data_IF_931256485819
#
_entry.id   IF_931256485819
#
_cell.length_a   1.000
_cell.length_b   1.000
_cell.length_c   1.000
_cell.angle_alpha   90.00
_cell.angle_beta   90.00
_cell.angle_gamma   90.00
#
_symmetry.space_group_name_H-M   'P 1'
#
loop_
_entity.id
_entity.type
_entity.pdbx_description
1 polymer ?
#
# COMPACT_ATOMS: atom_id res chain seq x y z
N UNK A 1 53.53 -35.31 2.30
CA UNK A 1 52.70 -34.96 1.35
C UNK A 1 51.52 -35.07 2.11
N UNK A 2 50.87 -34.15 3.15
CA UNK A 2 49.54 -33.67 4.45
C UNK A 2 49.13 -32.46 4.02
N UNK A 3 48.20 -32.12 3.69
CA UNK A 3 47.15 -31.18 3.68
C UNK A 3 46.16 -30.85 2.67
N UNK A 4 45.47 -31.58 2.48
CA UNK A 4 43.94 -30.98 1.70
C UNK A 4 42.40 -31.68 2.60
N UNK A 5 42.16 -32.04 3.41
CA UNK A 5 40.89 -33.09 4.01
C UNK A 5 40.21 -31.87 4.68
N UNK A 6 40.86 -30.72 5.25
CA UNK A 6 40.20 -29.76 6.41
C UNK A 6 39.21 -28.88 5.80
N UNK A 7 39.38 -28.01 4.67
CA UNK A 7 38.48 -27.40 3.76
C UNK A 7 37.09 -27.69 3.29
N UNK A 8 36.70 -28.75 3.12
CA UNK A 8 35.41 -29.66 2.32
C UNK A 8 34.55 -29.56 3.53
N UNK A 9 34.52 -30.12 5.14
CA UNK A 9 33.92 -29.96 6.08
C UNK A 9 33.26 -28.55 6.55
N UNK A 10 34.33 -27.68 6.69
CA UNK A 10 34.20 -26.10 6.75
C UNK A 10 32.79 -25.43 5.75
N UNK A 11 33.00 -25.79 4.70
CA UNK A 11 32.12 -25.10 3.74
C UNK A 11 30.78 -25.84 4.19
N UNK A 12 30.15 -26.85 4.32
CA UNK A 12 29.13 -27.88 4.45
C UNK A 12 28.76 -27.36 5.24
N UNK A 13 28.98 -27.02 6.88
CA UNK A 13 29.05 -26.14 7.92
C UNK A 13 28.74 -24.94 8.02
N UNK A 14 29.11 -24.21 7.20
CA UNK A 14 28.92 -22.65 6.77
C UNK A 14 27.32 -22.57 5.75
N UNK A 15 27.31 -23.44 4.66
CA UNK A 15 26.04 -23.43 4.05
C UNK A 15 25.07 -23.95 5.10
N UNK A 16 25.09 -24.92 5.40
CA UNK A 16 24.15 -25.65 6.69
C UNK A 16 23.56 -24.46 7.31
N UNK A 17 24.63 -23.27 8.16
CA UNK A 17 24.34 -22.48 8.51
C UNK A 17 23.28 -20.92 8.38
N UNK A 18 24.01 -20.94 7.03
CA UNK A 18 23.33 -20.45 6.09
C UNK A 18 21.70 -20.58 6.01
N UNK A 19 21.53 -21.87 5.66
CA UNK A 19 20.18 -22.42 5.10
C UNK A 19 19.65 -22.42 6.35
N UNK A 20 19.75 -22.58 7.92
CA UNK A 20 19.14 -22.99 8.51
C UNK A 20 18.83 -21.34 9.21
N UNK A 21 19.39 -20.66 9.14
CA UNK A 21 19.54 -19.03 9.27
C UNK A 21 17.95 -18.51 8.56
N UNK A 22 18.23 -18.62 6.96
CA UNK A 22 17.19 -18.21 6.39
C UNK A 22 15.88 -18.86 6.34
N UNK A 23 15.58 -20.35 7.14
CA UNK A 23 14.25 -21.24 7.53
C UNK A 23 14.09 -20.49 8.67
N UNK A 24 14.45 -20.02 9.53
CA UNK A 24 14.16 -19.34 10.89
C UNK A 24 14.04 -18.13 10.47
N UNK A 25 14.56 -17.36 9.67
CA UNK A 25 13.75 -16.20 9.45
C UNK A 25 12.43 -16.21 8.55
N UNK A 26 12.28 -17.16 7.27
CA UNK A 26 10.73 -16.90 7.07
C UNK A 26 10.09 -17.68 8.07
N UNK A 27 10.60 -18.75 8.56
CA UNK A 27 9.37 -19.49 9.60
C UNK A 27 8.94 -17.75 10.65
N UNK A 28 9.34 -17.38 10.73
CA UNK A 28 9.17 -16.07 11.57
C UNK A 28 8.06 -14.76 11.16
N UNK A 29 7.81 -15.16 9.93
CA UNK A 29 6.86 -13.93 9.15
C UNK A 29 7.82 -12.75 8.78
N UNK A 30 8.86 -12.58 8.17
CA UNK A 30 9.36 -11.87 7.77
C UNK A 30 9.55 -11.47 6.74
N UNK A 31 9.43 -12.30 5.67
CA UNK A 31 9.43 -12.82 4.39
C UNK A 31 7.79 -12.53 3.56
N UNK A 32 7.29 -12.03 2.78
CA UNK A 32 6.17 -12.15 1.89
C UNK A 32 6.63 -13.88 1.31
N UNK A 33 5.70 -14.56 0.38
CA UNK A 33 5.63 -15.18 -0.13
C UNK A 33 6.31 -15.75 -1.77
N UNK A 34 6.69 -14.38 -2.01
CA UNK A 34 8.33 -13.67 -2.94
C UNK A 34 9.39 -13.41 -2.38
N UNK A 35 9.46 -13.88 -0.99
CA UNK A 35 10.85 -13.50 0.12
C UNK A 35 11.54 -12.34 -0.14
N UNK A 36 10.53 -11.84 0.00
CA UNK A 36 11.62 -10.18 -0.08
C UNK A 36 11.08 -9.86 1.73
N UNK A 37 12.20 -9.82 2.36
CA UNK A 37 12.31 -8.82 3.90
C UNK A 37 12.24 -7.54 3.63
N UNK A 38 11.68 -6.92 4.46
CA UNK A 38 11.69 -5.22 4.62
C UNK A 38 11.13 -4.48 6.05
N UNK A 39 11.92 -4.98 7.00
CA UNK A 39 11.74 -4.29 8.04
C UNK A 39 12.25 -2.93 8.36
N UNK A 40 13.53 -2.47 7.87
CA UNK A 40 13.56 -1.22 7.86
C UNK A 40 12.46 0.00 7.32
N UNK A 41 11.29 -1.03 6.07
CA UNK A 41 10.77 0.23 5.40
C UNK A 41 9.59 0.38 6.43
N UNK A 42 8.89 -0.57 7.10
CA UNK A 42 7.83 0.07 8.53
C UNK A 42 8.51 0.66 9.51
N UNK A 43 10.11 0.78 9.78
CA UNK A 43 10.65 1.56 10.37
C UNK A 43 11.21 2.94 10.35
N UNK A 44 10.87 3.24 9.27
CA UNK A 44 11.76 4.26 8.56
C UNK A 44 10.65 4.96 7.18
N UNK A 45 9.65 4.48 7.00
CA UNK A 45 8.94 4.37 6.15
C UNK A 45 8.17 6.39 6.68
N UNK A 46 7.99 6.98 5.87
CA UNK A 46 7.37 8.40 5.78
C UNK A 46 6.24 8.57 6.75
N UNK A 47 5.92 9.38 7.22
CA UNK A 47 4.71 9.11 8.38
C UNK A 47 3.72 8.98 7.32
N UNK A 48 3.17 9.69 6.44
CA UNK A 48 2.26 9.86 5.39
C UNK A 48 2.14 8.49 4.74
N UNK A 49 2.63 7.28 4.98
CA UNK A 49 2.91 6.16 4.04
C UNK A 49 1.60 5.16 5.38
N UNK A 50 0.33 4.46 4.15
CA UNK A 50 -0.31 3.86 4.75
C UNK A 50 -1.72 4.09 3.86
N UNK A 51 -2.95 3.81 4.89
CA UNK A 51 -4.03 3.66 3.74
C UNK A 51 -4.88 5.14 4.40
N UNK A 52 -5.51 5.77 3.74
CA UNK A 52 -6.28 6.84 4.24
C UNK A 52 -7.74 6.93 3.89
N UNK A 53 -8.42 7.68 4.45
CA UNK A 53 -10.31 7.27 3.91
C UNK A 53 -10.40 8.89 3.73
N UNK A 54 -10.63 9.57 2.50
CA UNK A 54 -11.34 10.67 2.28
C UNK A 54 -12.38 11.40 3.35
N UNK A 55 -12.08 12.35 4.02
CA UNK A 55 -13.14 13.12 4.64
C UNK A 55 -13.96 14.19 3.94
N UNK A 56 -13.11 15.17 3.19
CA UNK A 56 -13.81 16.34 2.19
C UNK A 56 -12.31 15.84 1.26
N UNK A 57 -13.59 16.68 -0.31
CA UNK A 57 -12.35 16.89 -1.36
C UNK A 57 -13.11 18.51 -1.77
N UNK A 58 -12.48 19.29 -1.90
CA UNK A 58 -12.57 21.13 -2.06
C UNK A 58 -13.86 21.10 -1.15
N UNK A 59 -13.78 20.69 -0.02
CA UNK A 59 -14.74 20.94 1.01
C UNK A 59 -16.25 20.50 1.03
N UNK A 60 -16.25 19.45 0.44
CA UNK A 60 -17.18 18.60 0.38
C UNK A 60 -17.02 17.22 0.83
N UNK A 61 -18.20 16.87 1.51
CA UNK A 61 -17.97 15.46 2.51
C UNK A 61 -17.80 14.33 0.85
N UNK A 62 -17.14 13.59 1.31
CA UNK A 62 -15.67 12.47 0.12
C UNK A 62 -15.84 10.87 0.64
N UNK A 63 -17.26 10.82 1.31
CA UNK A 63 -17.41 9.05 1.69
C UNK A 63 -17.12 8.08 0.45
N UNK A 64 -16.69 7.19 0.76
CA UNK A 64 -16.02 6.10 -0.13
C UNK A 64 -14.81 6.11 -0.89
N UNK A 65 -13.92 7.44 -1.04
CA UNK A 65 -12.99 7.71 -1.71
C UNK A 65 -12.27 7.57 -0.84
N UNK A 66 -10.73 6.81 -1.11
CA UNK A 66 -9.16 6.63 -0.46
C UNK A 66 -8.22 6.39 -0.95
N UNK A 67 -7.56 6.85 -0.56
CA UNK A 67 -5.68 6.65 -0.89
C UNK A 67 -4.79 5.46 -0.40
N UNK A 68 -3.95 5.38 -0.69
CA UNK A 68 -2.88 4.78 -0.47
C UNK A 68 -1.27 5.35 -0.70
N UNK A 69 -0.45 5.43 0.61
CA UNK A 69 0.44 6.35 0.49
C UNK A 69 2.09 4.89 0.48
N UNK A 70 3.02 5.42 -0.72
CA UNK A 70 3.70 4.45 0.25
C UNK A 70 4.86 5.45 -0.55
N UNK A 71 6.03 5.54 0.07
CA UNK A 71 7.49 6.36 -0.08
C UNK A 71 7.09 8.25 -0.42
N UNK A 72 5.70 8.55 0.60
CA UNK A 72 5.22 9.67 0.51
C UNK A 72 4.75 10.30 -0.55
N UNK A 73 4.21 9.43 -1.60
CA UNK A 73 3.42 9.50 -2.89
C UNK A 73 1.92 8.46 -2.97
N UNK A 74 1.25 9.05 -3.80
CA UNK A 74 -0.24 8.20 -3.64
C UNK A 74 0.30 7.09 -5.00
N UNK A 75 -0.32 5.93 -3.74
CA UNK A 75 0.35 4.19 -4.65
C UNK A 75 -1.01 3.79 -5.26
N UNK A 76 -1.98 4.32 -4.71
CA UNK A 76 -2.76 3.78 -5.14
C UNK A 76 -4.45 4.40 -4.65
N UNK A 77 -5.76 3.87 -4.61
CA UNK A 77 -7.07 4.58 -3.88
C UNK A 77 -8.35 3.07 -4.36
N UNK A 78 -9.32 4.66 -3.82
CA UNK A 78 -10.59 4.06 -4.47
C UNK A 78 -11.17 5.29 -5.06
N UNK A 79 -11.52 5.70 -6.29
CA UNK A 79 -12.16 6.77 -6.65
C UNK A 79 -13.76 7.01 -6.77
N UNK A 80 -14.28 6.92 -4.68
CA UNK A 80 -15.84 6.67 -4.86
C UNK A 80 -16.44 5.46 -5.68
N UNK A 81 -15.81 5.03 -6.76
CA UNK A 81 -16.49 3.88 -7.52
C UNK A 81 -15.48 2.22 -8.02
N UNK A 82 -14.46 2.91 -8.42
CA UNK A 82 -13.85 1.95 -8.71
C UNK A 82 -12.58 1.72 -7.78
N UNK A 83 -11.82 0.91 -7.36
CA UNK A 83 -10.65 0.86 -6.81
C UNK A 83 -9.62 0.53 -7.80
N UNK A 84 -8.02 1.05 -7.56
CA UNK A 84 -7.00 1.23 -8.16
C UNK A 84 -5.80 1.39 -7.67
N UNK A 85 -5.06 1.50 -8.62
CA UNK A 85 -3.52 1.16 -8.40
C UNK A 85 -3.01 1.88 -9.39
N UNK A 86 -1.57 2.60 -9.02
CA UNK A 86 -0.51 2.65 -10.00
C UNK A 86 0.53 1.38 -9.96
N UNK A 87 0.50 0.71 -11.34
CA UNK A 87 1.80 -0.16 -11.38
C UNK A 87 2.75 -0.02 -11.39
N UNK A 88 4.00 -0.29 -11.63
CA UNK A 88 5.51 -0.21 -11.49
C UNK A 88 5.64 0.85 -12.67
N UNK A 89 6.52 1.62 -12.48
CA UNK A 89 6.55 2.71 -13.52
C UNK A 89 7.50 2.23 -14.71
N UNK A 90 7.15 2.87 -15.65
CA UNK A 90 7.68 1.67 -17.46
C UNK A 90 9.06 2.56 -17.17
N UNK A 91 9.95 2.06 -18.09
CA UNK A 91 11.28 2.14 -18.02
C UNK A 91 11.26 3.84 -18.92
N UNK A 92 10.49 4.25 -19.43
CA UNK A 92 10.35 5.98 -19.99
C UNK A 92 9.15 6.88 -18.78
N UNK A 93 9.40 6.48 -17.38
CA UNK A 93 8.74 6.91 -16.89
C UNK A 93 7.16 7.19 -16.09
N UNK A 94 6.74 6.66 -17.51
CA UNK A 94 5.16 6.56 -17.07
C UNK A 94 4.44 6.08 -16.33
N UNK A 95 3.42 6.14 -15.34
CA UNK A 95 3.01 5.49 -14.85
C UNK A 95 1.42 4.95 -15.52
N UNK A 96 0.84 3.52 -15.43
CA UNK A 96 0.05 3.07 -15.62
C UNK A 96 -1.20 3.10 -14.69
N UNK A 97 -1.87 2.96 -14.93
CA UNK A 97 -3.39 2.67 -13.89
C UNK A 97 -3.83 1.67 -13.94
N UNK A 98 -4.10 0.32 -12.98
CA UNK A 98 -4.29 -0.46 -13.19
C UNK A 98 -5.83 -0.22 -12.04
N UNK A 99 -7.00 -0.51 -12.82
CA UNK A 99 -8.45 -0.22 -12.40
C UNK A 99 -9.38 -1.14 -12.61
N UNK A 100 -10.10 -1.93 -11.34
CA UNK A 100 -11.59 -2.21 -12.01
C UNK A 100 -12.28 -1.27 -12.69
N UNK A 101 -13.14 -2.26 -13.89
CA UNK A 101 -13.67 -1.23 -14.96
C UNK A 101 -15.36 -1.54 -14.69
N UNK A 102 -15.55 -0.86 -13.58
CA UNK A 102 -17.00 -0.61 -13.18
C UNK A 102 -17.74 0.33 -13.88
N UNK A 103 -18.70 0.47 -14.45
CA UNK A 103 -19.82 1.38 -14.59
C UNK A 103 -19.94 2.38 -13.48
N UNK A 104 -19.41 3.38 -13.51
CA UNK A 104 -19.66 4.66 -12.53
C UNK A 104 -20.68 5.58 -13.04
N UNK A 105 -21.31 6.33 -12.58
CA UNK A 105 -21.87 7.33 -12.60
C UNK A 105 -20.85 8.55 -13.36
N UNK A 106 -21.34 8.80 -14.92
CA UNK A 106 -20.84 10.13 -15.67
C UNK A 106 -21.06 11.12 -14.72
N UNK A 107 -20.01 12.48 -15.00
CA UNK A 107 -19.93 13.39 -14.65
C UNK A 107 -20.22 13.65 -12.97
N UNK A 108 -19.45 12.90 -12.08
CA UNK A 108 -19.10 13.47 -10.84
C UNK A 108 -17.96 14.01 -10.48
N UNK A 109 -18.02 15.18 -10.19
CA UNK A 109 -17.40 16.43 -9.73
C UNK A 109 -16.50 15.98 -8.66
N UNK A 110 -16.69 15.37 -7.98
CA UNK A 110 -15.85 14.80 -6.45
C UNK A 110 -14.81 13.44 -7.23
N UNK A 111 -15.09 13.02 -8.13
CA UNK A 111 -14.01 12.39 -8.92
C UNK A 111 -13.17 12.74 -9.64
N UNK A 112 -13.72 13.98 -10.21
CA UNK A 112 -12.29 14.60 -11.28
C UNK A 112 -11.94 15.51 -10.25
N UNK A 113 -12.20 16.51 -9.07
CA UNK A 113 -11.46 16.85 -8.39
C UNK A 113 -10.30 15.69 -7.62
N UNK A 114 -11.02 14.28 -7.44
CA UNK A 114 -9.96 12.89 -6.78
C UNK A 114 -9.04 13.13 -7.70
N UNK A 115 -9.21 12.98 -9.32
CA UNK A 115 -8.22 12.48 -10.34
C UNK A 115 -7.14 13.72 -10.30
N UNK A 116 -7.94 14.78 -9.89
CA UNK A 116 -6.15 15.57 -10.60
C UNK A 116 -5.25 15.84 -8.70
N UNK A 117 -6.02 15.63 -8.01
CA UNK A 117 -5.35 15.33 -6.62
C UNK A 117 -4.51 14.07 -6.94
N UNK A 118 -4.66 12.96 -7.39
CA UNK A 118 -3.70 11.81 -7.27
C UNK A 118 -2.85 11.71 -8.32
N UNK A 119 -3.02 12.31 -8.95
CA UNK A 119 -1.83 12.37 -10.17
C UNK A 119 -0.65 13.68 -9.92
N UNK A 120 -1.59 15.05 -9.54
CA UNK A 120 -0.30 16.19 -9.41
C UNK A 120 -0.71 16.61 -8.17
N UNK A 121 -1.09 15.96 -6.85
CA UNK A 121 -1.03 16.48 -5.71
C UNK A 121 -0.09 16.38 -5.15
N UNK A 122 0.24 17.28 -3.97
CA UNK A 122 1.38 17.03 -3.12
C UNK A 122 0.71 16.78 -1.78
N UNK A 123 1.61 15.12 -1.21
CA UNK A 123 0.85 14.66 0.13
C UNK A 123 1.67 15.89 1.05
N UNK A 124 0.56 15.89 2.15
CA UNK A 124 1.62 16.66 3.59
C UNK A 124 0.75 16.00 4.84
N UNK A 125 1.23 15.69 5.80
CA UNK A 125 0.62 15.34 6.83
C UNK A 125 0.37 16.60 7.87
N UNK A 126 -0.61 16.67 8.66
CA UNK A 126 -1.01 17.91 9.13
C UNK A 126 -0.78 17.59 10.54
N UNK A 127 -0.85 18.38 11.78
CA UNK A 127 -0.56 18.61 12.67
C UNK A 127 -1.55 17.77 13.66
N UNK A 128 -2.79 17.62 13.09
CA UNK A 128 -3.97 16.89 13.52
C UNK A 128 -4.04 15.52 13.11
N UNK A 129 -2.80 14.91 12.70
CA UNK A 129 -2.73 13.79 11.71
C UNK A 129 -3.58 13.34 10.71
N UNK A 130 -4.41 14.13 10.15
CA UNK A 130 -4.70 14.32 9.03
C UNK A 130 -3.86 14.37 7.76
N UNK A 131 -4.41 13.37 6.90
CA UNK A 131 -3.40 13.81 5.93
C UNK A 131 -4.06 14.95 4.58
N UNK A 132 -3.38 15.52 4.12
CA UNK A 132 -3.69 16.44 2.96
C UNK A 132 -3.05 15.89 1.75
N UNK A 133 -3.86 15.83 0.73
CA UNK A 133 -3.49 15.61 -1.11
C UNK A 133 -3.71 17.37 -1.39
N UNK A 134 -3.23 18.20 -1.82
CA UNK A 134 -3.24 19.11 -2.60
C UNK A 134 -2.78 19.41 -3.74
N UNK A 135 -3.13 20.03 -4.84
CA UNK A 135 -2.52 20.75 -6.71
C UNK A 135 -3.74 21.18 -6.97
N UNK A 136 -3.22 22.07 -8.19
CA UNK A 136 -3.83 22.74 -8.96
C UNK A 136 -5.61 23.51 -8.75
N UNK A 137 -5.32 23.55 -7.61
CA UNK A 137 -6.66 24.65 -6.64
C UNK A 137 -7.55 23.69 -5.86
N UNK A 138 -7.07 22.66 -6.53
CA UNK A 138 -8.22 21.15 -5.61
C UNK A 138 -7.39 21.11 -4.34
N UNK A 139 -8.16 20.36 -3.28
CA UNK A 139 -7.55 20.04 -2.06
C UNK A 139 -8.25 18.55 -1.11
N UNK A 140 -7.64 17.91 -0.70
CA UNK A 140 -8.78 16.80 0.17
C UNK A 140 -8.11 16.42 1.49
N UNK A 141 -8.80 16.51 2.19
CA UNK A 141 -7.88 16.18 3.50
C UNK A 141 -9.08 14.39 3.97
N UNK A 142 -7.69 13.47 4.18
CA UNK A 142 -7.89 11.85 4.72
C UNK A 142 -7.92 12.01 6.36
N UNK A 143 -8.45 10.96 6.75
CA UNK A 143 -7.96 10.06 8.19
C UNK A 143 -7.74 8.67 7.90
N UNK A 144 -6.69 8.55 8.72
CA UNK A 144 -5.38 7.42 8.52
C UNK A 144 -6.91 6.21 8.81
N UNK A 145 -6.96 4.94 8.09
CA UNK A 145 -7.50 4.06 8.47
C UNK A 145 -6.85 2.47 8.11
N UNK A 146 -6.78 1.76 9.03
CA UNK A 146 -6.31 -0.08 9.16
C UNK A 146 -7.45 -0.53 8.44
N UNK A 147 -7.02 -1.16 7.23
CA UNK A 147 -7.60 -2.87 6.54
C UNK A 147 -7.63 -3.88 7.67
N UNK A 148 -9.44 -4.15 7.85
CA UNK A 148 -9.66 -4.65 8.59
C UNK A 148 -10.62 -5.72 7.94
N UNK A 149 -10.49 -7.32 7.82
CA UNK A 149 -11.10 -7.92 6.77
C UNK A 149 -12.82 -8.29 8.06
N UNK A 150 -13.82 -8.26 7.36
CA UNK A 150 -15.20 -8.19 8.17
C UNK A 150 -15.73 -9.37 7.50
N UNK A 151 -16.41 -10.51 8.06
CA UNK A 151 -16.93 -11.64 7.65
C UNK A 151 -18.47 -11.40 7.75
N UNK A 152 -18.60 -11.40 5.99
CA UNK A 152 -20.55 -11.21 5.89
C UNK A 152 -20.87 -12.37 6.61
N UNK A 153 -21.76 -12.65 7.22
CA UNK A 153 -22.37 -13.91 7.76
C UNK A 153 -23.98 -14.06 6.78
N UNK A 154 -23.91 -13.71 5.49
CA UNK A 154 -24.87 -14.79 4.90
C UNK A 154 -25.23 -16.10 5.01
N UNK A 155 -26.86 -16.73 5.02
CA UNK A 155 -26.85 -18.06 5.93
C UNK A 155 -26.51 -18.75 4.32
N UNK A 156 -26.45 -18.28 3.15
CA UNK A 156 -25.86 -19.37 2.28
C UNK A 156 -24.44 -18.87 1.53
N UNK A 157 -23.66 -18.20 1.97
CA UNK A 157 -22.34 -17.73 1.37
C UNK A 157 -21.43 -16.62 2.81
N UNK A 158 -20.39 -17.58 2.77
CA UNK A 158 -19.39 -16.99 3.77
C UNK A 158 -18.51 -16.02 2.79
N UNK A 159 -18.68 -14.60 2.59
CA UNK A 159 -17.72 -13.98 2.04
C UNK A 159 -16.99 -12.99 2.91
N UNK A 160 -15.86 -12.92 2.85
CA UNK A 160 -14.68 -11.77 3.44
C UNK A 160 -14.48 -10.79 2.84
N UNK A 161 -14.79 -9.63 3.19
CA UNK A 161 -14.38 -8.24 2.86
C UNK A 161 -13.41 -7.28 3.52
N UNK A 162 -12.42 -7.08 2.81
CA UNK A 162 -11.24 -5.78 3.10
C UNK A 162 -12.46 -4.62 3.70
N UNK A 163 -12.34 -4.19 4.49
CA UNK A 163 -13.13 -2.38 5.13
C UNK A 163 -11.81 -1.74 5.41
N UNK A 164 -11.33 -0.67 4.72
CA UNK A 164 -10.34 0.35 5.86
C UNK A 164 -11.15 1.10 6.58
N UNK A 165 -10.76 0.84 8.11
CA UNK A 165 -11.45 1.50 8.96
C UNK A 165 -10.98 2.26 10.00
N UNK A 166 -11.74 3.37 10.25
CA UNK A 166 -10.93 4.53 10.88
C UNK A 166 -9.97 3.85 12.24
N UNK A 167 -8.44 4.46 12.47
CA UNK A 167 -8.01 4.38 13.55
C UNK A 167 -7.95 4.79 14.51
#
# INVERSE_FOLDING_TARGET
MAGREGGRNWRIVFVAALLLGALLLSLLGLTDPSGRWRPWIALLAPEEDGSWLAVTIDGRPAEGFRVSITGGRVAGGRDGCNDWAFAAPDPSGGRTIDTILVACPEDDPLRESYWRLVQEGHVALRGDGRLRLAGDGHQALFRRCAWRTERIHNETRHSETRVCAPV
#
